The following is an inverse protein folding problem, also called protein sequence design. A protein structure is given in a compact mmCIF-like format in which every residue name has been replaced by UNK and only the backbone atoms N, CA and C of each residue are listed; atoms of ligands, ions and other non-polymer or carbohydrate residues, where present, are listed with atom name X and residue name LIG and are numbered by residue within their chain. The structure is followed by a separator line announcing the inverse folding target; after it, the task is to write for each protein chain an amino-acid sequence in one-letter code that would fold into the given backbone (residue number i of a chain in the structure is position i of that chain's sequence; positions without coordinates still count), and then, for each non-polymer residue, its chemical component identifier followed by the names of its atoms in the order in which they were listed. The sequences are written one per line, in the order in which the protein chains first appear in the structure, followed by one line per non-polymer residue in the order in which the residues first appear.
data_IF_276006062823
#
_entry.id   IF_276006062823
#
_cell.length_a   1.000
_cell.length_b   1.000
_cell.length_c   1.000
_cell.angle_alpha   90.00
_cell.angle_beta   90.00
_cell.angle_gamma   90.00
#
_symmetry.space_group_name_H-M   'P 1'
#
loop_
_entity.id
_entity.type
_entity.pdbx_description
1 polymer ?
#
# COMPACT_ATOMS: atom_id res chain seq x y z
N UNK A 1 17.37 5.50 -3.48
CA UNK A 1 16.43 5.00 -4.44
C UNK A 1 16.42 3.35 -4.33
N UNK A 2 17.04 3.27 -3.01
CA UNK A 2 17.27 1.42 -3.27
C UNK A 2 16.01 0.69 -2.91
N UNK A 3 14.91 1.62 -2.84
CA UNK A 3 13.41 0.84 -2.09
C UNK A 3 13.11 0.59 -3.00
N UNK A 4 12.52 1.79 -3.91
CA UNK A 4 11.72 1.67 -5.38
C UNK A 4 13.00 2.06 -6.62
N UNK A 5 13.42 1.12 -7.26
CA UNK A 5 14.29 1.35 -8.27
C UNK A 5 13.59 1.55 -9.66
N UNK A 6 12.02 1.54 -9.85
CA UNK A 6 10.95 1.90 -10.55
C UNK A 6 11.01 3.32 -10.84
N UNK A 7 11.10 4.62 -9.50
CA UNK A 7 10.50 5.45 -9.05
C UNK A 7 11.34 6.45 -10.29
N UNK A 8 11.34 7.20 -10.84
CA UNK A 8 11.98 8.42 -11.44
C UNK A 8 12.56 9.30 -10.66
N UNK A 9 14.03 9.60 -11.19
CA UNK A 9 14.85 10.72 -10.42
C UNK A 9 14.15 11.74 -9.83
N UNK A 10 13.58 12.82 -11.03
CA UNK A 10 12.80 13.90 -10.55
C UNK A 10 11.28 13.30 -9.62
N UNK A 11 10.82 12.50 -10.02
CA UNK A 11 9.33 12.06 -9.24
C UNK A 11 10.19 11.78 -7.81
N UNK A 12 11.19 10.97 -7.70
CA UNK A 12 12.03 11.13 -6.34
C UNK A 12 12.25 12.04 -5.53
N UNK A 13 13.11 13.34 -6.13
CA UNK A 13 13.74 14.19 -5.98
C UNK A 13 11.99 14.96 -5.19
N UNK A 14 11.16 15.22 -5.93
CA UNK A 14 9.94 16.06 -5.84
C UNK A 14 9.39 14.94 -4.35
N UNK A 15 9.22 13.90 -4.18
CA UNK A 15 8.54 13.51 -3.66
C UNK A 15 9.29 13.77 -1.98
N UNK A 16 10.41 14.00 -2.31
CA UNK A 16 11.52 14.13 -1.05
C UNK A 16 11.22 15.25 -0.80
N UNK A 17 11.27 16.67 -1.41
CA UNK A 17 10.09 18.09 -0.96
C UNK A 17 9.21 17.60 -0.36
N UNK A 18 8.28 16.66 -0.21
CA UNK A 18 6.69 16.54 -0.04
C UNK A 18 6.94 15.90 1.87
N UNK A 19 8.07 15.16 1.55
CA UNK A 19 7.97 14.71 2.87
C UNK A 19 8.79 15.31 4.04
N UNK A 20 9.86 16.03 3.68
CA UNK A 20 10.74 16.54 4.23
C UNK A 20 10.96 17.76 3.84
N UNK A 21 11.48 18.52 4.96
CA UNK A 21 12.35 20.05 4.99
C UNK A 21 13.24 19.98 5.51
N UNK A 22 14.70 21.10 5.25
CA UNK A 22 15.43 21.71 5.92
C UNK A 22 14.80 22.45 7.36
N UNK A 23 15.48 21.90 8.39
CA UNK A 23 15.80 22.40 9.85
C UNK A 23 16.38 24.22 9.64
N UNK A 24 16.22 24.67 10.83
CA UNK A 24 16.63 25.75 10.79
C UNK A 24 18.70 25.89 10.85
N UNK A 25 19.09 24.91 11.13
CA UNK A 25 20.64 24.05 10.60
C UNK A 25 21.08 23.96 9.72
N UNK A 26 19.94 23.80 8.34
CA UNK A 26 19.59 22.73 7.21
C UNK A 26 19.63 21.75 7.25
N UNK A 27 19.50 21.04 7.88
CA UNK A 27 19.26 19.67 8.07
C UNK A 27 18.10 19.02 8.15
N UNK A 28 18.10 18.14 6.99
CA UNK A 28 17.15 17.56 6.30
C UNK A 28 15.90 16.81 7.53
N UNK A 29 14.64 17.21 7.71
CA UNK A 29 13.82 16.57 9.17
C UNK A 29 12.77 16.06 8.17
N UNK A 30 12.22 14.86 8.15
CA UNK A 30 10.56 14.26 8.02
C UNK A 30 9.50 15.04 8.79
N UNK A 31 8.36 16.00 7.74
CA UNK A 31 7.35 16.16 7.79
C UNK A 31 6.62 15.44 8.71
N UNK A 32 6.51 13.89 8.92
CA UNK A 32 5.44 13.02 9.18
C UNK A 32 6.03 13.32 10.87
N UNK A 33 4.45 13.48 11.65
CA UNK A 33 4.51 13.38 13.14
C UNK A 33 4.94 12.56 13.84
N UNK A 34 5.78 13.02 15.24
CA UNK A 34 6.31 11.80 15.68
C UNK A 34 5.34 10.58 16.19
N UNK A 35 4.38 10.82 15.96
CA UNK A 35 3.34 10.12 17.02
C UNK A 35 3.33 8.62 16.00
N UNK A 36 3.34 8.95 15.06
CA UNK A 36 3.55 7.63 13.84
C UNK A 36 4.29 6.81 13.99
N UNK A 37 5.32 7.03 15.18
CA UNK A 37 6.49 5.69 15.76
C UNK A 37 6.46 5.30 16.76
N UNK A 38 4.45 5.37 17.49
CA UNK A 38 4.53 5.08 18.62
C UNK A 38 3.88 3.77 18.12
N UNK A 39 4.36 2.83 19.31
CA UNK A 39 3.30 1.18 19.13
C UNK A 39 2.24 1.12 19.16
N UNK A 40 1.19 0.95 18.61
CA UNK A 40 -0.14 0.83 18.57
C UNK A 40 -0.63 -0.15 20.22
N UNK A 41 -1.28 0.64 21.12
CA UNK A 41 -1.67 -0.16 22.45
C UNK A 41 -2.50 -1.20 22.42
N UNK A 42 -3.21 -1.63 21.19
CA UNK A 42 -4.11 -2.29 21.10
C UNK A 42 -3.77 -3.51 19.81
N UNK A 43 -4.08 -4.39 20.46
CA UNK A 43 -3.52 -6.02 19.94
C UNK A 43 -4.34 -5.98 18.52
N UNK A 44 -3.23 -6.29 17.18
CA UNK A 44 -4.08 -6.45 16.10
C UNK A 44 -4.72 -8.15 16.50
N UNK A 45 -5.94 -8.67 16.34
CA UNK A 45 -6.58 -10.10 16.39
C UNK A 45 -6.83 -9.79 14.82
N UNK A 46 -6.40 -11.17 13.96
CA UNK A 46 -6.37 -11.57 12.47
C UNK A 46 -7.87 -12.00 12.40
N UNK A 47 -8.78 -12.43 13.52
CA UNK A 47 -9.87 -13.37 13.70
C UNK A 47 -10.88 -11.97 13.44
N UNK A 48 -10.76 -11.38 14.80
CA UNK A 48 -12.25 -10.35 14.07
C UNK A 48 -12.36 -9.12 13.66
N UNK A 49 -10.75 -9.03 12.47
CA UNK A 49 -10.46 -8.05 11.67
C UNK A 49 -11.21 -8.77 10.71
N UNK A 50 -10.93 -10.48 10.33
CA UNK A 50 -11.43 -10.93 9.20
C UNK A 50 -13.45 -11.17 9.30
N UNK A 51 -13.78 -10.98 10.58
CA UNK A 51 -15.01 -10.87 10.77
C UNK A 51 -15.59 -9.75 10.53
N UNK A 52 -14.83 -8.51 10.60
CA UNK A 52 -15.75 -7.32 10.07
C UNK A 52 -15.78 -7.20 8.73
N UNK A 53 -14.44 -7.95 7.52
CA UNK A 53 -14.44 -8.17 6.69
C UNK A 53 -15.49 -8.84 6.11
N UNK A 54 -16.21 -8.98 7.03
CA UNK A 54 -17.85 -10.30 6.20
C UNK A 54 -18.94 -9.37 6.17
N UNK A 55 -18.86 -8.48 6.60
CA UNK A 55 -19.95 -7.48 7.27
C UNK A 55 -19.89 -6.11 5.37
N UNK A 56 -18.91 -6.48 5.03
CA UNK A 56 -18.73 -5.28 4.43
C UNK A 56 -19.52 -5.45 3.08
N UNK A 57 -20.48 -4.43 2.67
CA UNK A 57 -21.91 -4.48 1.72
C UNK A 57 -21.58 -3.38 0.58
N UNK A 58 -20.12 -2.40 1.21
CA UNK A 58 -19.97 -1.95 -0.08
C UNK A 58 -18.83 -2.74 -1.27
N UNK A 59 -19.27 -2.81 -2.53
CA UNK A 59 -18.09 -2.63 -3.67
C UNK A 59 -16.96 -2.98 -3.12
N UNK A 60 -15.65 -3.57 -2.98
CA UNK A 60 -14.64 -3.56 -3.12
C UNK A 60 -13.56 -3.73 -4.07
N UNK A 61 -12.91 -2.50 -4.35
CA UNK A 61 -11.54 -3.16 -5.54
C UNK A 61 -10.07 -3.51 -4.87
N UNK A 62 -9.80 -4.51 -4.92
CA UNK A 62 -8.17 -4.85 -4.36
C UNK A 62 -7.42 -4.77 -5.79
N UNK A 63 -6.21 -3.61 -5.54
CA UNK A 63 -5.85 -3.53 -6.81
C UNK A 63 -4.42 -3.42 -6.03
N UNK A 64 -3.07 -4.47 -7.05
CA UNK A 64 -2.13 -5.23 -6.50
C UNK A 64 -1.12 -5.01 -7.84
N UNK A 65 0.06 -4.79 -7.67
CA UNK A 65 1.21 -4.90 -8.55
C UNK A 65 1.65 -6.18 -8.76
N UNK A 66 1.90 -6.69 -9.95
CA UNK A 66 2.31 -8.17 -10.45
C UNK A 66 4.11 -8.55 -9.36
N UNK A 67 4.45 -7.55 -9.44
CA UNK A 67 6.34 -7.25 -8.52
C UNK A 67 5.87 -7.54 -7.30
N UNK A 68 5.03 -7.62 -6.58
CA UNK A 68 4.32 -7.06 -5.34
C UNK A 68 5.28 -8.06 -4.27
N UNK A 69 6.46 -7.60 -3.80
CA UNK A 69 6.77 -8.58 -3.06
C UNK A 69 6.70 -8.99 -1.57
N UNK A 70 5.56 -9.55 -0.79
CA UNK A 70 5.25 -9.36 0.06
C UNK A 70 6.67 -10.33 0.89
N UNK A 71 6.99 -11.04 0.25
CA UNK A 71 7.65 -11.79 1.15
C UNK A 71 9.05 -11.26 1.84
N UNK A 72 9.49 -10.19 1.20
CA UNK A 72 10.42 -9.15 1.54
C UNK A 72 10.27 -8.93 2.94
N UNK A 73 9.13 -8.52 3.54
CA UNK A 73 8.56 -7.79 4.72
C UNK A 73 8.19 -9.06 5.69
N UNK A 74 7.93 -10.31 5.37
CA UNK A 74 7.08 -10.98 6.31
C UNK A 74 7.56 -12.64 6.00
N UNK A 75 8.55 -12.65 4.91
CA UNK A 75 8.91 -14.15 4.72
C UNK A 75 7.77 -14.84 4.69
N UNK A 76 8.06 -16.09 5.27
CA UNK A 76 6.96 -17.56 5.24
C UNK A 76 5.66 -17.15 6.34
N UNK A 77 5.53 -16.33 6.77
CA UNK A 77 5.04 -15.92 7.99
C UNK A 77 3.44 -16.01 7.50
N UNK A 78 3.21 -15.37 6.50
CA UNK A 78 1.79 -15.10 5.66
C UNK A 78 1.91 -15.13 4.01
N UNK A 79 1.85 -16.78 3.76
CA UNK A 79 1.37 -17.50 2.31
C UNK A 79 0.48 -16.73 1.80
N UNK A 80 0.53 -16.38 0.30
CA UNK A 80 -0.18 -15.62 -0.41
C UNK A 80 -1.67 -16.64 -0.52
N UNK A 81 -1.42 -17.87 -0.21
CA UNK A 81 -2.85 -18.64 -0.05
C UNK A 81 -3.65 -18.24 0.94
N UNK A 82 -2.95 -17.72 2.34
CA UNK A 82 -3.91 -17.56 3.46
C UNK A 82 -4.09 -15.95 3.37
N UNK A 83 -3.73 -15.09 2.58
CA UNK A 83 -4.27 -13.53 2.32
C UNK A 83 -5.15 -13.75 1.17
N UNK A 84 -5.41 -14.99 0.49
CA UNK A 84 -6.61 -14.92 -0.92
C UNK A 84 -7.52 -15.41 -0.35
N UNK A 85 -7.15 -16.35 1.06
CA UNK A 85 -8.29 -16.84 1.67
C UNK A 85 -9.44 -15.49 2.33
N UNK A 86 -8.43 -15.17 2.87
CA UNK A 86 -8.80 -13.88 3.97
C UNK A 86 -9.77 -12.27 2.86
N UNK A 87 -9.72 -12.53 1.72
CA UNK A 87 -10.03 -11.42 0.77
C UNK A 87 -11.04 -12.01 0.18
N UNK A 88 -11.11 -13.26 -0.35
CA UNK A 88 -12.48 -14.00 -0.31
C UNK A 88 -13.85 -14.12 0.89
N UNK A 89 -13.07 -13.27 1.89
CA UNK A 89 -14.70 -13.12 2.99
C UNK A 89 -15.48 -12.22 2.30
N UNK A 90 -14.61 -10.92 1.94
CA UNK A 90 -15.25 -9.87 1.43
C UNK A 90 -16.55 -10.50 0.20
N UNK A 91 -17.38 -10.06 0.72
CA UNK A 91 -18.79 -10.27 -0.37
C UNK A 91 -18.74 -10.15 -1.65
N UNK A 92 -18.24 -8.52 -1.96
CA UNK A 92 -18.35 -7.77 -2.97
C UNK A 92 -16.85 -7.60 -3.34
N UNK A 93 -15.83 -8.18 -3.68
CA UNK A 93 -14.49 -8.10 -3.55
C UNK A 93 -14.20 -8.33 -5.58
N UNK A 94 -13.73 -6.91 -5.81
CA UNK A 94 -13.07 -7.16 -7.64
C UNK A 94 -11.76 -7.26 -7.50
N UNK A 95 -10.85 -8.06 -7.95
CA UNK A 95 -8.92 -8.04 -8.16
C UNK A 95 -8.81 -7.56 -9.47
N UNK A 96 -7.98 -6.65 -9.38
CA UNK A 96 -7.44 -6.27 -10.46
C UNK A 96 -5.57 -6.44 -10.42
N UNK A 97 -4.67 -6.83 -10.91
CA UNK A 97 -3.23 -6.50 -11.68
C UNK A 97 -2.65 -5.82 -12.09
N UNK A 98 -2.18 -4.77 -11.46
CA UNK A 98 -1.44 -4.80 -12.53
C UNK A 98 0.12 -4.56 -13.29
N UNK A 99 0.85 -4.80 -14.37
CA UNK A 99 1.92 -5.29 -15.03
C UNK A 99 3.14 -4.21 -14.67
N UNK A 100 3.87 -4.55 -14.58
CA UNK A 100 5.42 -3.54 -14.41
C UNK A 100 5.14 -2.91 -12.84
N UNK A 101 4.57 -3.61 -12.35
CA UNK A 101 4.11 -2.51 -10.43
C UNK A 101 4.47 -3.47 -9.53
N UNK A 102 5.02 -2.28 -8.55
CA UNK A 102 5.52 -3.07 -7.42
C UNK A 102 4.80 -2.82 -6.05
N UNK A 103 5.07 -2.79 -5.19
CA UNK A 103 4.15 -2.41 -3.54
C UNK A 103 3.71 -0.72 -3.91
N UNK A 104 4.28 0.05 -4.51
CA UNK A 104 3.59 1.62 -4.66
C UNK A 104 2.95 1.82 -6.05
N UNK A 105 2.28 1.29 -6.65
CA UNK A 105 1.32 1.38 -7.50
C UNK A 105 0.78 3.00 -7.99
N UNK A 106 0.65 3.64 -7.51
CA UNK A 106 0.53 5.29 -7.68
C UNK A 106 1.92 5.78 -8.04
N UNK A 107 3.02 5.07 -7.20
CA UNK A 107 4.41 5.65 -7.86
C UNK A 107 4.39 4.84 -9.44
N UNK A 108 4.49 4.06 -9.31
CA UNK A 108 5.02 2.61 -10.53
C UNK A 108 3.93 3.22 -12.05
N UNK A 109 2.82 3.10 -11.84
CA UNK A 109 2.03 2.80 -12.27
C UNK A 109 0.45 3.55 -12.22
N UNK A 110 0.61 5.12 -12.06
CA UNK A 110 -0.16 6.33 -11.55
C UNK A 110 -1.61 5.81 -12.82
N UNK A 111 -1.10 6.37 -14.21
CA UNK A 111 -2.31 6.54 -15.26
C UNK A 111 -3.22 5.02 -14.74
N UNK A 112 -2.23 3.65 -14.71
CA UNK A 112 -3.36 2.86 -14.97
C UNK A 112 -4.45 2.63 -13.66
N UNK A 113 -3.42 2.68 -12.88
CA UNK A 113 -4.10 3.02 -11.14
C UNK A 113 -5.62 3.78 -11.67
N UNK A 114 -5.74 4.99 -11.73
CA UNK A 114 -6.40 5.97 -11.56
C UNK A 114 -7.41 5.37 -12.97
N UNK A 115 -7.06 4.71 -13.94
CA UNK A 115 -8.17 4.00 -14.99
C UNK A 115 -8.80 2.88 -14.29
N UNK A 116 -8.31 2.33 -13.59
CA UNK A 116 -9.29 1.17 -12.71
C UNK A 116 -9.94 1.57 -11.74
N UNK A 117 -9.08 2.67 -10.61
CA UNK A 117 -10.45 3.63 -10.19
C UNK A 117 -11.61 4.35 -10.44
N UNK A 118 -11.69 5.14 -11.99
CA UNK A 118 -12.30 5.72 -12.40
C UNK A 118 -13.25 4.42 -13.26
N UNK A 119 -12.91 3.75 -13.02
CA UNK A 119 -13.43 2.24 -14.06
C UNK A 119 -14.43 1.78 -12.99
N UNK A 120 -14.10 1.21 -11.52
CA UNK A 120 -15.01 1.00 -10.64
C UNK A 120 -15.65 1.73 -10.21
N UNK A 121 -15.50 3.63 -10.25
CA UNK A 121 -16.30 4.17 -9.07
C UNK A 121 -17.57 5.06 -10.34
N UNK A 122 -17.56 4.31 -11.47
CA UNK A 122 -18.42 5.11 -12.59
C UNK A 122 -17.95 5.96 -13.41
#
# INVERSE_FOLDING_TARGET
MKTNPRLPADKAAWLATQWAAPDSGGRWRLLADAAHKRVNPVLYQADEVIETWTRIVAPLLWVEGVDTDVAKWWGDRYPRSEFDARLARVPQVEREVLPDCGHMLHHDQPEALAASLLRFLG
#
